data_IF_710118041753
#
_entry.id   IF_710118041753
#
_cell.length_a   1.000
_cell.length_b   1.000
_cell.length_c   1.000
_cell.angle_alpha   90.00
_cell.angle_beta   90.00
_cell.angle_gamma   90.00
#
_symmetry.space_group_name_H-M   'P 1'
#
loop_
_entity.id
_entity.type
_entity.pdbx_description
1 polymer ?
#
# COMPACT_ATOMS: atom_id res chain seq x y z
N UNK A 1 -18.21 -53.82 57.70
CA UNK A 1 -18.38 -54.98 57.13
C UNK A 1 -18.47 -54.82 55.66
N UNK A 2 -16.98 -54.56 54.42
CA UNK A 2 -16.62 -55.57 53.90
C UNK A 2 -14.97 -54.95 53.99
N UNK A 3 -13.57 -56.16 54.40
CA UNK A 3 -12.47 -55.70 54.20
C UNK A 3 -12.17 -55.45 52.64
N UNK A 4 -10.89 -55.10 52.40
CA UNK A 4 -9.24 -55.56 52.08
C UNK A 4 -8.36 -54.66 51.87
N UNK A 5 -7.23 -55.13 52.29
CA UNK A 5 -5.84 -54.52 52.18
C UNK A 5 -5.54 -54.52 50.63
N UNK A 6 -4.32 -53.25 51.03
CA UNK A 6 -3.16 -53.15 50.26
C UNK A 6 -2.04 -51.99 51.30
N UNK A 7 -0.78 -52.74 52.15
CA UNK A 7 -0.06 -51.90 52.26
C UNK A 7 0.91 -51.62 51.10
N UNK A 8 1.62 -50.56 50.60
CA UNK A 8 3.26 -50.65 50.38
C UNK A 8 3.74 -49.10 50.69
N UNK A 9 5.01 -49.14 51.31
CA UNK A 9 6.05 -48.46 51.55
C UNK A 9 7.10 -48.25 50.64
N UNK A 10 7.49 -46.72 50.74
CA UNK A 10 9.07 -46.45 50.72
C UNK A 10 9.21 -45.16 50.53
N UNK A 11 9.73 -44.16 51.38
CA UNK A 11 10.71 -44.30 51.81
C UNK A 11 12.16 -42.75 50.80
N UNK A 12 12.62 -41.96 51.24
CA UNK A 12 13.40 -41.34 50.98
C UNK A 12 13.54 -39.99 49.62
N UNK A 13 14.28 -39.35 49.37
CA UNK A 13 15.39 -38.76 50.02
C UNK A 13 15.67 -37.31 49.06
N UNK A 14 16.13 -36.24 49.99
CA UNK A 14 16.49 -34.73 49.43
C UNK A 14 18.11 -34.53 48.64
N UNK A 15 17.30 -33.25 47.87
CA UNK A 15 18.57 -32.58 47.79
C UNK A 15 18.36 -31.37 47.16
N UNK A 16 18.74 -30.28 47.56
CA UNK A 16 18.81 -28.99 46.60
C UNK A 16 19.99 -28.98 45.94
N UNK A 17 19.90 -28.04 45.01
CA UNK A 17 21.28 -26.79 44.82
C UNK A 17 21.11 -26.18 43.15
N UNK A 18 21.26 -24.98 43.58
CA UNK A 18 21.47 -23.46 43.01
C UNK A 18 21.76 -23.95 41.17
N UNK A 19 21.81 -23.01 40.17
CA UNK A 19 21.90 -22.11 38.98
C UNK A 19 21.95 -21.82 37.69
N UNK A 20 21.88 -20.47 37.68
CA UNK A 20 21.61 -20.06 36.36
C UNK A 20 22.31 -20.86 34.58
N UNK A 21 21.75 -20.73 33.70
CA UNK A 21 22.47 -20.62 32.36
C UNK A 21 21.98 -20.78 31.57
N UNK A 22 21.70 -19.86 30.28
CA UNK A 22 20.92 -19.90 29.16
C UNK A 22 20.49 -20.93 28.11
N UNK A 23 19.00 -20.41 27.91
CA UNK A 23 18.68 -20.79 26.37
C UNK A 23 19.00 -21.78 25.31
N UNK A 24 18.46 -23.02 25.43
CA UNK A 24 18.55 -23.07 23.30
C UNK A 24 16.90 -24.01 23.96
N UNK A 25 15.64 -24.02 22.65
CA UNK A 25 14.93 -24.38 22.25
C UNK A 25 14.27 -26.16 22.93
N UNK A 26 13.22 -25.94 22.41
CA UNK A 26 11.81 -26.43 22.43
C UNK A 26 10.58 -26.44 23.24
N UNK A 27 9.18 -25.39 22.36
CA UNK A 27 8.38 -25.67 22.93
C UNK A 27 7.59 -26.63 22.33
N UNK A 28 7.25 -27.49 23.00
CA UNK A 28 6.24 -28.41 22.87
C UNK A 28 5.31 -28.73 23.86
N UNK A 29 3.91 -27.83 23.98
CA UNK A 29 2.64 -28.12 24.60
C UNK A 29 2.45 -29.14 24.76
N UNK A 30 1.81 -29.55 26.02
CA UNK A 30 0.82 -29.83 26.59
C UNK A 30 0.60 -29.76 28.13
N UNK A 31 -0.34 -28.86 28.62
CA UNK A 31 -1.45 -29.07 29.68
C UNK A 31 -0.63 -30.05 31.28
N UNK A 32 -1.06 -29.24 32.53
CA UNK A 32 -2.02 -29.86 33.16
C UNK A 32 -1.99 -28.71 34.42
N UNK A 33 -2.93 -27.60 34.13
CA UNK A 33 -4.35 -27.66 35.01
C UNK A 33 -4.18 -28.27 36.32
N UNK A 34 -3.69 -27.23 37.13
CA UNK A 34 -4.66 -28.04 38.92
C UNK A 34 -4.05 -27.29 39.88
N UNK A 35 -5.71 -26.48 40.26
CA UNK A 35 -5.97 -25.55 41.19
C UNK A 35 -6.84 -26.81 42.09
N UNK A 36 -6.61 -27.08 42.91
CA UNK A 36 -7.38 -27.15 44.45
C UNK A 36 -6.58 -27.49 45.62
N UNK A 37 -7.30 -25.69 46.21
CA UNK A 37 -8.09 -25.74 47.34
C UNK A 37 -9.17 -25.78 48.02
N UNK A 38 -10.17 -26.72 47.88
CA UNK A 38 -11.64 -26.81 48.69
C UNK A 38 -11.98 -26.28 50.04
N UNK A 39 -12.90 -25.42 50.02
CA UNK A 39 -13.70 -24.84 51.15
C UNK A 39 -15.21 -24.58 50.01
N UNK A 40 -16.06 -25.14 50.87
CA UNK A 40 -17.28 -25.29 50.77
C UNK A 40 -17.79 -23.91 50.63
N UNK A 41 -18.91 -23.67 49.22
CA UNK A 41 -20.04 -22.41 49.59
C UNK A 41 -20.04 -21.73 48.09
N UNK A 42 -19.90 -22.52 46.96
CA UNK A 42 -21.10 -22.41 45.43
C UNK A 42 -20.90 -20.53 44.96
N UNK A 43 -19.99 -20.26 44.22
CA UNK A 43 -20.01 -19.44 43.08
C UNK A 43 -19.40 -17.36 43.23
N UNK A 44 -18.63 -16.95 42.53
CA UNK A 44 -18.00 -17.24 41.24
C UNK A 44 -16.70 -16.72 41.07
N UNK A 45 -15.67 -17.46 41.15
CA UNK A 45 -14.38 -16.97 40.78
C UNK A 45 -14.44 -16.26 39.32
N UNK A 46 -14.69 -14.71 39.53
CA UNK A 46 -14.41 -14.07 38.30
C UNK A 46 -13.22 -14.05 37.51
N UNK A 47 -12.29 -14.68 37.10
CA UNK A 47 -11.31 -14.72 36.32
C UNK A 47 -11.12 -13.69 34.93
N UNK A 48 -11.30 -12.63 35.00
CA UNK A 48 -11.06 -12.08 33.44
C UNK A 48 -9.43 -12.49 33.26
N UNK A 49 -9.41 -13.12 31.62
CA UNK A 49 -8.10 -13.41 31.29
C UNK A 49 -8.45 -13.60 29.74
N UNK A 50 -8.71 -12.24 29.05
CA UNK A 50 -8.21 -12.42 27.39
C UNK A 50 -7.35 -11.17 27.31
N UNK A 51 -6.33 -10.90 26.30
CA UNK A 51 -5.70 -12.12 25.46
C UNK A 51 -4.53 -11.70 25.03
N UNK A 52 -3.51 -12.76 25.65
CA UNK A 52 -2.33 -12.74 25.21
C UNK A 52 -1.17 -11.64 26.48
N UNK A 53 -1.15 -12.03 27.52
CA UNK A 53 -0.36 -11.45 28.50
C UNK A 53 1.31 -11.86 28.27
N UNK A 54 2.13 -11.00 28.21
CA UNK A 54 3.54 -11.27 28.21
C UNK A 54 3.93 -10.86 29.51
N UNK A 55 4.49 -11.98 30.34
CA UNK A 55 4.75 -12.22 31.43
C UNK A 55 6.57 -11.24 31.46
N UNK A 56 7.24 -11.11 30.65
CA UNK A 56 8.45 -10.74 30.74
C UNK A 56 8.69 -9.15 31.15
N UNK A 57 7.13 -8.53 30.24
CA UNK A 57 7.42 -7.33 29.92
C UNK A 57 6.15 -6.46 31.30
N UNK A 58 5.29 -7.50 31.87
CA UNK A 58 4.35 -6.97 32.41
C UNK A 58 3.46 -6.14 32.03
N UNK A 59 3.05 -6.56 30.63
CA UNK A 59 2.26 -5.85 29.72
C UNK A 59 1.35 -6.65 29.18
N UNK A 60 0.21 -6.50 27.97
CA UNK A 60 -0.51 -7.33 26.94
C UNK A 60 0.23 -7.13 25.83
N UNK A 61 -0.09 -7.93 25.29
CA UNK A 61 -0.29 -7.56 23.22
C UNK A 61 -0.48 -6.37 23.07
N UNK A 62 -0.41 -5.23 22.50
CA UNK A 62 -1.08 -4.02 22.59
C UNK A 62 -0.95 -2.82 23.17
N UNK A 63 -0.23 -3.22 24.32
CA UNK A 63 -0.19 -2.37 25.31
C UNK A 63 1.16 -1.33 24.72
N UNK A 64 1.05 -0.35 25.42
CA UNK A 64 1.87 0.52 25.25
C UNK A 64 3.28 0.63 25.21
N UNK A 65 4.33 0.66 25.40
CA UNK A 65 5.95 0.62 25.58
C UNK A 65 6.69 1.38 25.24
N UNK A 66 7.92 1.53 26.22
CA UNK A 66 9.10 2.47 25.52
C UNK A 66 10.54 2.02 25.54
N UNK A 67 10.94 2.38 24.37
CA UNK A 67 12.28 1.92 24.50
C UNK A 67 13.01 3.26 23.77
N UNK A 68 13.69 2.94 24.36
CA UNK A 68 15.74 3.94 24.38
C UNK A 68 15.74 3.52 22.67
N UNK A 69 15.78 4.45 21.84
CA UNK A 69 16.52 4.20 19.93
C UNK A 69 17.40 5.22 20.08
N UNK A 70 18.78 5.21 20.17
CA UNK A 70 19.96 6.22 19.62
C UNK A 70 19.74 7.24 20.77
N UNK A 71 19.27 7.10 21.80
CA UNK A 71 19.08 7.99 23.10
C UNK A 71 17.73 8.74 23.48
N UNK A 72 16.87 8.38 22.61
CA UNK A 72 15.70 9.17 22.20
C UNK A 72 14.76 7.86 22.76
N UNK A 73 13.85 8.24 24.04
CA UNK A 73 12.76 7.21 24.43
C UNK A 73 11.68 7.27 23.25
N UNK A 74 11.30 6.45 22.42
CA UNK A 74 10.11 6.11 21.65
C UNK A 74 9.13 5.20 22.10
N UNK A 75 7.76 5.50 21.99
CA UNK A 75 6.67 5.28 22.70
C UNK A 75 6.46 3.58 20.93
N UNK A 76 6.09 2.60 21.55
CA UNK A 76 5.46 1.30 20.61
C UNK A 76 4.41 0.55 21.35
N UNK A 77 4.59 -0.59 20.51
CA UNK A 77 3.65 -1.24 20.96
C UNK A 77 4.15 -2.74 21.86
N UNK A 78 3.55 -3.46 23.04
CA UNK A 78 3.98 -4.99 22.58
C UNK A 78 3.61 -5.81 21.34
N UNK A 79 4.33 -6.91 20.80
CA UNK A 79 4.20 -7.45 19.70
C UNK A 79 3.52 -8.68 20.53
N UNK A 80 2.87 -9.77 19.51
CA UNK A 80 2.88 -11.26 20.07
C UNK A 80 3.96 -12.03 20.41
N UNK A 81 5.41 -11.44 20.03
CA UNK A 81 6.45 -12.06 20.45
C UNK A 81 6.73 -11.31 21.21
N UNK A 82 6.10 -10.73 22.55
CA UNK A 82 6.47 -10.22 23.57
C UNK A 82 7.57 -8.90 23.54
N UNK A 83 7.83 -8.58 22.06
CA UNK A 83 8.69 -7.91 21.95
C UNK A 83 8.18 -6.23 21.92
N UNK A 84 9.10 -4.89 22.39
CA UNK A 84 8.20 -3.76 22.39
C UNK A 84 8.71 -3.29 20.55
N UNK A 85 7.41 -3.20 19.98
CA UNK A 85 7.93 -2.68 18.49
C UNK A 85 7.63 -1.19 19.01
N UNK A 86 8.48 -0.48 18.48
CA UNK A 86 8.69 0.97 18.16
C UNK A 86 7.98 1.28 16.49
N UNK A 87 7.22 1.32 16.34
CA UNK A 87 6.71 2.30 15.26
C UNK A 87 7.44 3.33 15.23
N UNK A 88 8.36 3.92 14.99
CA UNK A 88 9.18 5.18 14.99
C UNK A 88 8.96 5.36 13.58
N UNK A 89 8.42 6.91 13.03
CA UNK A 89 8.42 7.38 11.76
C UNK A 89 10.28 8.01 11.82
N UNK A 90 10.92 6.80 11.44
CA UNK A 90 12.77 7.02 11.40
C UNK A 90 13.10 8.64 10.96
N UNK A 91 12.43 10.09 11.19
CA UNK A 91 12.80 10.91 10.57
C UNK A 91 12.74 11.11 9.33
N UNK A 92 13.11 10.00 8.27
CA UNK A 92 13.13 9.90 6.77
C UNK A 92 12.27 10.77 5.93
N UNK A 93 12.52 12.04 5.63
CA UNK A 93 11.76 12.74 4.64
C UNK A 93 12.33 12.50 2.88
N UNK A 94 11.83 12.74 2.19
CA UNK A 94 11.84 12.42 1.07
C UNK A 94 11.49 13.42 0.31
N UNK A 95 12.40 14.17 -1.22
CA UNK A 95 11.89 15.00 -2.05
C UNK A 95 12.31 14.78 -3.24
N UNK A 96 11.01 15.24 -4.25
CA UNK A 96 11.76 14.80 -5.79
C UNK A 96 11.46 16.02 -6.27
N UNK A 97 12.37 16.27 -7.13
CA UNK A 97 12.14 17.43 -8.09
C UNK A 97 11.65 16.45 -9.60
N UNK A 98 10.96 16.54 -10.13
CA UNK A 98 10.41 16.44 -11.65
C UNK A 98 11.21 17.55 -12.54
N UNK A 99 11.08 16.65 -13.77
CA UNK A 99 11.30 17.54 -14.79
C UNK A 99 10.71 17.22 -16.08
N UNK A 100 9.44 18.07 -16.80
CA UNK A 100 8.62 17.37 -17.80
C UNK A 100 9.54 16.33 -18.91
N UNK A 101 8.53 15.90 -19.17
CA UNK A 101 8.81 14.73 -20.65
C UNK A 101 8.42 15.91 -21.86
N UNK A 102 8.80 16.41 -22.78
CA UNK A 102 8.47 16.66 -24.44
C UNK A 102 7.50 15.76 -24.84
N UNK A 103 7.07 14.54 -24.90
CA UNK A 103 6.51 13.64 -25.10
C UNK A 103 7.89 12.30 -25.94
N UNK A 104 8.98 12.54 -26.26
CA UNK A 104 10.22 11.72 -26.13
C UNK A 104 10.52 10.81 -25.05
N UNK A 105 9.97 10.97 -24.10
CA UNK A 105 10.67 10.26 -23.07
C UNK A 105 11.90 10.78 -22.13
N UNK A 106 12.08 12.45 -22.12
CA UNK A 106 12.92 13.05 -21.82
C UNK A 106 12.97 13.86 -20.46
N UNK A 107 11.74 13.12 -19.84
CA UNK A 107 11.58 13.32 -18.61
C UNK A 107 12.46 12.97 -17.43
N UNK A 108 12.65 13.53 -16.20
CA UNK A 108 13.77 13.18 -15.05
C UNK A 108 12.60 12.95 -13.69
N UNK A 109 13.24 12.45 -12.82
CA UNK A 109 13.20 12.29 -11.52
C UNK A 109 14.44 12.51 -10.55
N UNK A 110 14.20 13.73 -9.80
CA UNK A 110 15.67 13.55 -8.69
C UNK A 110 14.84 13.80 -7.57
N UNK A 111 15.49 12.48 -6.53
CA UNK A 111 15.37 12.53 -5.23
C UNK A 111 15.92 12.93 -4.54
N UNK A 112 15.81 13.80 -3.06
CA UNK A 112 16.51 14.04 -1.70
C UNK A 112 16.50 13.53 -0.73
N UNK A 113 16.90 12.50 0.11
CA UNK A 113 16.92 11.87 1.38
C UNK A 113 17.44 12.85 2.27
N UNK A 114 16.68 13.14 3.62
CA UNK A 114 16.61 13.75 4.96
C UNK A 114 16.19 12.59 5.95
N UNK A 115 17.34 13.06 6.93
CA UNK A 115 17.04 11.93 8.15
C UNK A 115 17.44 10.42 7.65
N UNK A 116 17.92 9.97 8.77
CA UNK A 116 17.99 8.06 8.55
C UNK A 116 19.19 8.11 8.44
N UNK A 117 19.66 6.43 8.32
CA UNK A 117 21.22 5.82 8.06
C UNK A 117 21.57 5.59 7.10
N UNK A 118 22.70 6.34 6.60
CA UNK A 118 22.88 5.58 5.05
C UNK A 118 24.00 4.62 5.04
N UNK A 119 24.25 3.45 4.06
CA UNK A 119 23.55 4.11 2.77
C UNK A 119 22.35 3.72 2.75
N UNK A 120 21.76 4.69 1.68
CA UNK A 120 20.01 4.72 1.54
C UNK A 120 20.05 3.41 0.23
N UNK A 121 19.01 2.85 -0.03
CA UNK A 121 18.48 2.11 -1.38
C UNK A 121 17.28 2.63 -2.23
N UNK A 122 17.26 2.61 -3.21
CA UNK A 122 15.62 3.17 -3.86
C UNK A 122 15.78 2.62 -4.59
N UNK A 123 13.98 2.33 -5.13
CA UNK A 123 13.36 1.61 -6.01
C UNK A 123 12.27 2.41 -6.19
N UNK A 124 12.22 2.24 -7.70
CA UNK A 124 11.08 3.30 -8.18
C UNK A 124 10.47 2.17 -9.20
N UNK A 125 9.17 2.47 -9.15
CA UNK A 125 8.09 1.99 -9.64
C UNK A 125 7.32 2.93 -10.52
N UNK A 126 6.80 2.33 -11.60
CA UNK A 126 6.06 3.28 -12.80
C UNK A 126 4.85 1.55 -12.85
N UNK A 127 3.15 1.83 -12.38
CA UNK A 127 2.01 0.88 -12.58
C UNK A 127 2.63 -0.37 -12.12
N UNK A 128 3.17 -0.53 -11.03
CA UNK A 128 3.74 -1.77 -10.21
C UNK A 128 4.98 -2.40 -10.97
N UNK A 129 5.81 -1.79 -12.04
CA UNK A 129 6.79 -2.18 -12.61
C UNK A 129 8.06 -1.33 -11.86
N UNK A 130 9.29 -2.23 -11.63
CA UNK A 130 10.63 -1.49 -10.88
C UNK A 130 10.75 -1.04 -12.31
N UNK A 131 11.54 0.17 -12.09
CA UNK A 131 11.67 1.06 -13.72
C UNK A 131 13.06 1.54 -13.27
N UNK A 132 13.47 1.51 -12.35
CA UNK A 132 15.20 2.20 -11.71
C UNK A 132 14.96 1.90 -10.16
N UNK A 133 16.28 1.91 -9.89
CA UNK A 133 17.33 1.87 -8.22
C UNK A 133 18.37 2.84 -7.91
N UNK A 134 18.16 4.33 -8.85
CA UNK A 134 19.49 5.29 -8.63
C UNK A 134 18.45 6.38 -7.66
N UNK A 135 19.17 7.06 -7.06
CA UNK A 135 18.58 8.38 -6.49
C UNK A 135 17.68 9.40 -7.42
N UNK A 136 18.54 9.23 -8.78
CA UNK A 136 17.95 10.14 -10.03
C UNK A 136 17.66 9.01 -11.21
N UNK A 137 17.00 9.31 -12.16
CA UNK A 137 16.44 8.78 -12.91
C UNK A 137 15.89 9.80 -13.90
N UNK A 138 16.10 9.31 -15.13
CA UNK A 138 15.98 10.05 -16.68
C UNK A 138 15.76 8.63 -18.08
N UNK A 139 15.23 9.91 -18.70
CA UNK A 139 15.10 8.96 -19.87
C UNK A 139 13.12 8.38 -19.37
N UNK A 140 12.62 9.25 -19.02
CA UNK A 140 11.28 8.95 -18.29
C UNK A 140 10.33 9.47 -19.20
N UNK A 141 9.01 8.89 -19.56
CA UNK A 141 8.11 9.29 -20.03
C UNK A 141 6.84 9.79 -19.08
N UNK A 142 5.99 10.49 -19.56
CA UNK A 142 5.42 11.55 -18.60
C UNK A 142 4.60 10.36 -18.12
N UNK A 143 4.27 10.55 -16.51
CA UNK A 143 3.40 9.58 -15.80
C UNK A 143 3.52 9.67 -14.05
N UNK A 144 2.98 8.93 -13.26
CA UNK A 144 3.11 8.88 -12.15
C UNK A 144 4.16 8.04 -11.71
N UNK A 145 5.09 8.19 -10.56
CA UNK A 145 6.24 7.40 -10.58
C UNK A 145 6.00 6.82 -8.76
N UNK A 146 6.20 6.19 -8.59
CA UNK A 146 6.20 6.11 -6.76
C UNK A 146 7.96 5.47 -6.61
N UNK A 147 8.29 6.02 -5.85
CA UNK A 147 9.75 5.94 -4.98
C UNK A 147 9.38 5.36 -3.51
N UNK A 148 10.19 4.21 -3.73
CA UNK A 148 10.88 3.60 -2.33
C UNK A 148 12.04 3.83 -1.62
N UNK A 149 12.60 3.91 -0.48
CA UNK A 149 13.67 4.55 0.11
C UNK A 149 13.73 3.76 1.37
N UNK A 150 15.07 2.60 1.24
CA UNK A 150 15.36 2.35 2.62
C UNK A 150 17.05 2.15 3.33
N UNK A 151 16.98 3.09 4.56
CA UNK A 151 17.97 3.37 5.06
C UNK A 151 18.86 1.66 5.82
N UNK A 152 20.06 1.97 6.20
CA UNK A 152 20.56 0.79 6.87
C UNK A 152 20.43 0.37 7.94
N UNK A 153 19.61 1.14 8.42
CA UNK A 153 19.40 0.47 9.81
C UNK A 153 17.63 -0.41 9.51
N UNK A 154 17.37 -0.44 8.24
CA UNK A 154 15.86 -0.89 8.23
C UNK A 154 14.57 -0.09 7.98
N UNK A 155 15.10 1.22 7.85
CA UNK A 155 13.63 2.40 7.85
C UNK A 155 13.16 2.29 6.32
N UNK A 156 12.29 2.47 6.31
CA UNK A 156 11.59 2.32 4.92
C UNK A 156 10.63 4.02 4.62
N UNK A 157 10.87 5.00 3.42
CA UNK A 157 9.73 6.00 3.53
C UNK A 157 9.66 6.36 1.77
N UNK A 158 8.17 6.50 1.49
CA UNK A 158 7.54 6.56 0.24
C UNK A 158 7.14 7.60 0.18
N UNK A 159 7.60 8.10 -1.68
CA UNK A 159 7.06 9.06 -2.35
C UNK A 159 6.25 8.89 -3.21
N UNK A 160 5.54 9.93 -4.26
CA UNK A 160 4.94 9.65 -5.44
C UNK A 160 5.52 11.24 -5.97
N UNK A 161 5.72 11.06 -7.64
CA UNK A 161 5.80 11.97 -8.22
C UNK A 161 5.17 12.00 -9.67
N UNK A 162 5.06 12.85 -10.02
CA UNK A 162 4.71 13.27 -11.36
C UNK A 162 5.80 13.61 -12.58
N UNK A 163 5.83 13.31 -13.74
CA UNK A 163 6.07 13.71 -14.69
C UNK A 163 5.39 14.55 -15.47
N UNK A 164 5.67 15.61 -16.20
CA UNK A 164 4.25 16.30 -16.62
C UNK A 164 4.89 15.94 -17.97
N UNK A 165 4.44 15.73 -18.61
CA UNK A 165 3.84 16.36 -20.49
C UNK A 165 3.80 17.72 -20.60
N UNK A 166 5.19 18.09 -21.28
CA UNK A 166 5.42 19.76 -21.49
C UNK A 166 5.51 19.65 -23.09
N UNK A 167 5.14 19.93 -23.71
CA UNK A 167 5.10 20.19 -25.52
C UNK A 167 5.07 21.43 -26.08
N UNK A 168 5.36 22.48 -24.90
CA UNK A 168 5.46 23.82 -25.07
C UNK A 168 6.89 24.25 -25.75
N UNK A 169 7.64 23.55 -26.55
CA UNK A 169 8.93 23.64 -27.52
C UNK A 169 8.93 23.32 -28.56
N UNK A 170 7.59 22.73 -29.09
CA UNK A 170 7.52 21.73 -30.05
C UNK A 170 6.63 23.15 -31.38
N UNK A 171 7.15 23.59 -31.98
CA UNK A 171 6.92 24.50 -32.86
C UNK A 171 6.20 23.65 -34.12
N UNK A 172 5.03 23.57 -34.22
CA UNK A 172 4.37 23.29 -35.84
C UNK A 172 4.16 24.40 -36.92
N UNK A 173 5.34 25.29 -37.52
CA UNK A 173 5.47 26.32 -38.25
C UNK A 173 4.13 26.77 -39.20
N UNK A 174 3.92 25.23 -39.77
CA UNK A 174 3.04 25.29 -40.82
C UNK A 174 1.51 25.31 -40.37
N UNK A 175 1.35 24.99 -39.12
CA UNK A 175 -0.19 25.09 -38.47
C UNK A 175 0.09 26.71 -37.60
N UNK A 176 1.35 26.66 -37.61
CA UNK A 176 1.17 28.38 -36.50
C UNK A 176 0.48 28.38 -35.06
N UNK A 177 0.89 27.24 -34.71
CA UNK A 177 0.85 26.26 -33.07
C UNK A 177 1.33 25.28 -33.07
N UNK A 178 1.56 24.87 -31.31
CA UNK A 178 2.22 23.71 -30.72
C UNK A 178 1.55 22.23 -30.26
N UNK A 179 2.62 21.34 -30.81
CA UNK A 179 2.29 19.97 -30.12
C UNK A 179 0.81 20.49 -29.55
N UNK A 180 -0.28 19.25 -29.34
CA UNK A 180 -1.48 19.84 -28.56
C UNK A 180 -2.12 20.73 -28.47
N UNK A 181 -1.63 22.06 -29.30
CA UNK A 181 -2.76 22.96 -29.75
C UNK A 181 -4.20 22.46 -30.51
N UNK A 182 -5.11 23.13 -30.80
CA UNK A 182 -6.43 23.02 -31.33
C UNK A 182 -6.04 24.06 -32.87
N UNK A 183 -6.38 22.58 -33.94
CA UNK A 183 -5.76 22.78 -35.07
C UNK A 183 -7.62 22.29 -36.12
N UNK A 184 -7.68 23.47 -37.20
CA UNK A 184 -8.53 22.43 -38.20
C UNK A 184 -7.96 21.82 -39.75
N UNK A 185 -8.92 20.82 -39.80
CA UNK A 185 -8.32 20.14 -41.08
C UNK A 185 -9.22 20.69 -42.17
N UNK A 186 -10.19 21.19 -41.90
CA UNK A 186 -11.27 21.32 -43.21
C UNK A 186 -12.65 22.52 -42.77
N UNK A 187 -11.98 23.73 -42.23
CA UNK A 187 -12.76 24.77 -41.60
C UNK A 187 -13.91 24.27 -40.85
N UNK A 188 -14.40 23.59 -40.13
CA UNK A 188 -15.15 22.89 -39.63
C UNK A 188 -15.37 21.69 -38.55
N UNK A 189 -13.85 20.93 -38.33
CA UNK A 189 -13.55 19.89 -37.65
C UNK A 189 -12.37 20.00 -36.82
N UNK A 190 -12.56 20.26 -35.32
CA UNK A 190 -11.44 20.38 -34.86
C UNK A 190 -10.89 19.39 -34.69
N UNK A 191 -9.16 19.59 -34.37
CA UNK A 191 -8.63 18.63 -34.48
C UNK A 191 -7.15 19.10 -33.39
N UNK A 192 -6.33 18.29 -33.74
CA UNK A 192 -4.99 18.02 -32.74
C UNK A 192 -3.80 18.45 -33.28
N UNK A 193 -2.81 19.66 -32.83
CA UNK A 193 -1.77 19.18 -33.84
C UNK A 193 -0.68 17.57 -33.09
N UNK A 194 -0.25 17.50 -34.07
CA UNK A 194 0.47 16.31 -33.53
C UNK A 194 2.07 16.29 -33.29
N UNK A 195 2.99 15.38 -32.86
CA UNK A 195 4.12 15.29 -33.24
C UNK A 195 4.97 15.48 -34.62
N UNK A 196 3.92 14.87 -35.36
CA UNK A 196 4.25 15.07 -37.01
C UNK A 196 3.95 16.27 -37.42
N UNK A 197 3.66 17.07 -36.73
CA UNK A 197 3.20 18.63 -37.26
C UNK A 197 2.11 17.94 -37.87
N UNK A 198 1.10 17.64 -37.73
CA UNK A 198 -0.15 17.26 -38.50
C UNK A 198 -1.30 17.41 -37.86
N UNK A 199 -1.91 18.36 -38.53
CA UNK A 199 -3.76 18.33 -37.99
C UNK A 199 -4.19 17.32 -37.68
N UNK A 200 -4.31 16.40 -37.32
CA UNK A 200 -5.37 15.33 -37.16
C UNK A 200 -6.46 15.62 -36.42
N UNK A 201 -7.47 15.07 -37.23
CA UNK A 201 -8.71 15.25 -35.96
C UNK A 201 -8.33 14.15 -35.26
N UNK A 202 -8.75 14.65 -33.77
CA UNK A 202 -8.59 14.06 -32.36
C UNK A 202 -10.23 13.43 -32.72
N UNK A 203 -10.55 11.94 -33.34
CA UNK A 203 -11.20 11.57 -32.77
C UNK A 203 -11.14 11.17 -31.52
N UNK A 204 -12.59 12.30 -30.89
CA UNK A 204 -12.11 12.45 -29.80
C UNK A 204 -11.12 11.38 -28.84
N UNK A 205 -9.91 12.10 -28.57
CA UNK A 205 -8.97 11.19 -27.29
C UNK A 205 -8.67 12.21 -26.16
N UNK A 206 -9.73 12.93 -25.65
CA UNK A 206 -10.15 13.47 -24.84
C UNK A 206 -10.98 12.97 -23.91
N UNK A 207 -10.51 11.27 -23.47
CA UNK A 207 -11.21 10.49 -22.72
C UNK A 207 -11.13 10.95 -21.41
N UNK A 208 -11.77 11.15 -20.13
CA UNK A 208 -11.43 11.75 -18.62
C UNK A 208 -12.47 10.52 -18.30
N UNK A 209 -11.94 10.04 -16.92
CA UNK A 209 -12.32 9.59 -15.96
C UNK A 209 -12.13 10.39 -14.66
N UNK A 210 -13.40 10.27 -14.08
CA UNK A 210 -13.77 11.32 -12.90
C UNK A 210 -14.27 10.07 -12.00
N UNK A 211 -13.95 10.17 -10.07
CA UNK A 211 -14.10 9.62 -9.13
C UNK A 211 -15.43 10.54 -8.87
N UNK A 212 -16.64 9.66 -8.88
CA UNK A 212 -17.55 10.25 -8.22
C UNK A 212 -17.72 9.63 -7.02
N UNK A 213 -17.96 8.62 -6.54
CA UNK A 213 -18.00 8.32 -4.82
C UNK A 213 -17.57 7.16 -4.77
N UNK A 214 -17.73 6.50 -3.80
CA UNK A 214 -17.39 4.95 -2.84
C UNK A 214 -18.29 5.10 -1.93
N UNK A 215 -18.64 3.84 -1.50
CA UNK A 215 -18.75 3.42 -0.44
C UNK A 215 -18.14 2.12 0.19
N UNK A 216 -18.60 2.30 1.73
CA UNK A 216 -17.37 1.69 2.73
C UNK A 216 -17.61 0.58 2.62
N UNK A 217 -16.57 -0.47 2.83
CA UNK A 217 -16.65 -2.06 3.05
C UNK A 217 -16.45 -2.06 4.46
N UNK A 218 -17.11 -3.01 5.43
CA UNK A 218 -17.83 -3.29 6.17
C UNK A 218 -16.65 -4.28 6.86
N UNK A 219 -15.79 -5.13 5.88
CA UNK A 219 -14.75 -6.35 5.96
C UNK A 219 -15.55 -7.11 5.54
N UNK A 220 -16.57 -7.34 4.90
CA UNK A 220 -17.55 -8.37 4.16
C UNK A 220 -17.13 -8.51 2.34
N UNK A 221 -16.06 -7.33 1.92
CA UNK A 221 -15.96 -7.00 0.70
C UNK A 221 -16.99 -6.49 -0.14
N UNK A 222 -17.87 -6.08 1.01
CA UNK A 222 -19.39 -5.53 0.29
C UNK A 222 -19.20 -3.96 -0.40
N UNK A 223 -18.07 -3.37 -0.25
CA UNK A 223 -17.67 -1.45 -0.56
C UNK A 223 -17.89 -1.70 -2.49
N UNK A 224 -18.10 -0.74 -2.44
CA UNK A 224 -18.73 0.16 -4.27
C UNK A 224 -17.61 1.26 -4.49
N UNK A 225 -17.55 1.56 -5.87
CA UNK A 225 -16.94 2.83 -5.92
C UNK A 225 -18.01 2.94 -7.66
N UNK A 226 -18.14 4.15 -8.39
CA UNK A 226 -19.03 4.87 -9.00
C UNK A 226 -18.01 5.94 -9.53
N UNK A 227 -17.69 5.33 -11.45
CA UNK A 227 -16.66 6.05 -12.03
C UNK A 227 -17.65 6.74 -13.06
N UNK A 228 -17.42 8.03 -13.43
CA UNK A 228 -17.71 8.97 -14.35
C UNK A 228 -16.46 8.76 -15.61
N UNK A 229 -17.17 8.44 -17.12
CA UNK A 229 -16.53 8.70 -18.22
C UNK A 229 -17.07 9.73 -19.10
N UNK A 230 -16.54 10.63 -19.65
CA UNK A 230 -16.58 11.57 -20.68
C UNK A 230 -15.30 11.98 -21.61
N UNK A 231 -15.71 12.35 -22.81
CA UNK A 231 -15.40 12.36 -23.80
C UNK A 231 -14.72 11.68 -24.05
N UNK A 232 -13.54 11.37 -25.33
CA UNK A 232 -13.43 10.33 -25.94
C UNK A 232 -14.31 9.84 -26.93
N UNK A 233 -13.98 8.49 -27.49
CA UNK A 233 -14.74 7.92 -29.11
C UNK A 233 -15.38 6.88 -28.04
N UNK A 234 -16.44 6.27 -27.38
CA UNK A 234 -17.29 4.98 -27.36
C UNK A 234 -17.63 4.26 -28.21
N UNK A 235 -17.23 2.71 -28.19
CA UNK A 235 -17.21 2.10 -26.70
C UNK A 235 -15.82 2.27 -25.48
N UNK A 236 -15.73 2.30 -24.96
CA UNK A 236 -14.79 2.22 -23.78
C UNK A 236 -14.93 0.78 -23.38
N UNK A 237 -13.79 0.42 -23.12
CA UNK A 237 -12.96 -1.03 -22.36
C UNK A 237 -12.72 -0.17 -20.86
N UNK A 238 -12.68 -0.93 -19.70
CA UNK A 238 -12.19 -0.60 -18.39
C UNK A 238 -11.94 -1.77 -17.72
N UNK A 239 -11.07 -1.41 -16.85
CA UNK A 239 -10.08 -2.75 -16.23
C UNK A 239 -10.26 -2.21 -14.97
N UNK A 240 -10.71 -2.68 -13.52
CA UNK A 240 -10.27 -2.32 -12.28
C UNK A 240 -8.61 -3.41 -12.00
N UNK A 241 -7.91 -2.17 -11.45
CA UNK A 241 -6.81 -2.73 -10.72
C UNK A 241 -6.64 -3.27 -9.49
N UNK A 242 -6.02 -3.63 -8.92
CA UNK A 242 -5.86 -4.51 -7.40
C UNK A 242 -4.55 -3.03 -7.11
N UNK A 243 -4.10 -2.84 -5.62
CA UNK A 243 -3.11 -1.96 -5.84
C UNK A 243 -1.82 -2.16 -6.41
N UNK A 244 -1.51 -3.10 -6.42
CA UNK A 244 -0.47 -4.05 -7.17
C UNK A 244 -0.57 -3.58 -8.46
N UNK A 245 -1.32 -3.54 -9.58
CA UNK A 245 -1.77 -2.79 -10.56
C UNK A 245 -2.21 -4.08 -11.42
N UNK A 246 -2.60 -5.11 -10.64
CA UNK A 246 -2.76 -6.47 -11.52
C UNK A 246 -4.21 -6.26 -11.53
N UNK A 247 -5.03 -6.95 -13.02
CA UNK A 247 -6.28 -6.68 -13.24
C UNK A 247 -7.47 -8.12 -12.89
N UNK A 248 -8.51 -7.40 -11.55
CA UNK A 248 -9.13 -7.78 -10.89
C UNK A 248 -10.57 -8.13 -11.74
N UNK A 249 -10.96 -7.08 -12.21
CA UNK A 249 -12.05 -6.92 -13.09
C UNK A 249 -12.18 -6.35 -14.35
N UNK A 250 -12.83 -6.19 -15.55
CA UNK A 250 -12.64 -5.53 -16.70
C UNK A 250 -14.44 -5.31 -17.47
N UNK A 251 -14.52 -4.79 -18.11
CA UNK A 251 -15.74 -4.47 -18.73
C UNK A 251 -15.79 -3.42 -19.69
N UNK A 252 -17.22 -3.25 -20.62
CA UNK A 252 -17.14 -2.29 -21.39
C UNK A 252 -18.54 -1.24 -21.61
N UNK A 253 -18.16 -0.37 -21.51
CA UNK A 253 -19.17 0.79 -21.62
C UNK A 253 -19.55 1.30 -23.29
N UNK A 254 -20.79 0.62 -23.48
CA UNK A 254 -20.99 0.51 -24.65
C UNK A 254 -21.19 1.97 -25.47
N UNK A 255 -21.62 2.82 -24.46
CA UNK A 255 -22.14 4.59 -24.61
C UNK A 255 -21.02 5.62 -24.84
N UNK A 256 -21.09 6.54 -25.33
CA UNK A 256 -20.04 7.39 -25.76
C UNK A 256 -19.68 8.26 -24.08
N UNK A 257 -19.83 8.43 -23.06
CA UNK A 257 -20.56 8.81 -21.82
C UNK A 257 -21.06 8.38 -20.93
N UNK A 258 -20.35 7.52 -19.51
CA UNK A 258 -21.58 7.17 -18.67
C UNK A 258 -20.88 7.05 -17.67
N UNK A 259 -21.77 6.05 -16.52
CA UNK A 259 -21.13 5.56 -15.24
C UNK A 259 -20.78 3.92 -15.47
N UNK A 260 -19.76 4.02 -14.81
CA UNK A 260 -18.95 2.66 -14.29
C UNK A 260 -19.30 2.32 -12.80
N UNK A 261 -20.42 1.29 -12.44
CA UNK A 261 -20.60 0.53 -11.10
C UNK A 261 -19.53 -0.45 -10.81
N UNK A 262 -18.66 -0.25 -9.77
CA UNK A 262 -18.23 -1.34 -8.85
C UNK A 262 -18.53 -2.09 -8.19
N UNK A 263 -18.82 -3.02 -7.61
CA UNK A 263 -18.99 -3.67 -6.35
C UNK A 263 -18.14 -5.01 -5.81
N UNK A 264 -18.66 -4.90 -4.50
CA UNK A 264 -18.31 -6.25 -4.39
C UNK A 264 -16.33 -6.15 -3.78
N UNK A 265 -16.09 -4.61 -3.66
CA UNK A 265 -14.47 -4.64 -3.50
C UNK A 265 -14.43 -4.25 -1.72
N UNK A 266 -13.30 -4.50 -1.74
CA UNK A 266 -12.57 -4.93 -0.16
C UNK A 266 -12.02 -3.07 0.07
N UNK A 267 -12.34 -2.72 1.10
CA UNK A 267 -11.72 -1.76 1.71
C UNK A 267 -10.19 -1.33 1.53
N UNK A 268 -9.77 -0.24 0.09
CA UNK A 268 -7.98 0.33 -0.12
C UNK A 268 -7.83 0.57 -0.90
N UNK A 269 -7.07 0.63 -1.49
CA UNK A 269 -7.00 1.48 -2.83
C UNK A 269 -7.03 0.79 -4.65
N UNK A 270 -7.44 1.52 -5.50
CA UNK A 270 -8.27 0.26 -6.40
C UNK A 270 -7.39 1.41 -7.79
N UNK A 271 -6.85 1.00 -8.54
CA UNK A 271 -6.64 1.85 -10.04
C UNK A 271 -8.03 1.23 -11.15
N UNK A 272 -8.35 2.64 -11.98
CA UNK A 272 -9.28 1.94 -12.73
C UNK A 272 -8.39 2.63 -14.29
N UNK A 273 -8.19 1.76 -14.90
CA UNK A 273 -7.44 2.04 -16.71
C UNK A 273 -9.10 1.91 -17.60
N UNK A 274 -9.11 2.92 -18.59
CA UNK A 274 -10.06 3.10 -19.57
C UNK A 274 -9.32 3.33 -20.74
N UNK A 275 -9.63 2.57 -21.82
CA UNK A 275 -9.16 2.94 -23.02
C UNK A 275 -10.61 2.64 -23.99
N UNK A 276 -10.36 4.09 -24.79
CA UNK A 276 -11.41 4.29 -26.16
C UNK A 276 -11.09 3.64 -27.12
N UNK A 277 -12.39 3.27 -28.22
CA UNK A 277 -12.45 2.43 -29.57
C UNK A 277 -11.27 2.72 -30.17
N UNK A 278 -10.50 4.09 -30.28
CA UNK A 278 -9.43 4.71 -31.03
C UNK A 278 -8.18 4.16 -30.49
N UNK A 279 -8.17 3.34 -29.07
CA UNK A 279 -7.50 3.30 -28.18
C UNK A 279 -6.44 4.11 -27.26
N UNK A 280 -7.33 5.50 -26.98
CA UNK A 280 -6.84 6.64 -25.81
C UNK A 280 -7.30 6.20 -24.66
N UNK A 281 -6.37 6.05 -23.71
CA UNK A 281 -6.14 5.81 -22.44
C UNK A 281 -6.04 6.78 -21.05
N UNK A 282 -6.87 6.56 -20.48
CA UNK A 282 -7.56 7.37 -19.23
C UNK A 282 -7.53 6.43 -17.95
N UNK A 283 -6.64 6.73 -16.61
CA UNK A 283 -6.59 6.17 -15.39
C UNK A 283 -6.97 7.25 -14.29
N UNK A 284 -7.45 6.76 -13.05
CA UNK A 284 -7.54 7.08 -12.06
C UNK A 284 -7.59 6.24 -10.98
N UNK A 285 -6.84 6.61 -9.78
CA UNK A 285 -7.01 5.89 -8.29
C UNK A 285 -7.91 6.55 -7.39
N UNK A 286 -8.34 5.49 -6.84
CA UNK A 286 -10.03 5.52 -6.08
C UNK A 286 -9.32 4.34 -4.80
N UNK A 287 -10.52 5.11 -4.01
CA UNK A 287 -10.26 4.47 -2.42
C UNK A 287 -11.01 3.67 -2.28
N UNK A 288 -11.37 3.19 -1.39
CA UNK A 288 -12.82 1.97 -1.15
C UNK A 288 -12.49 2.65 0.67
N UNK A 289 -13.18 3.16 1.30
CA UNK A 289 -13.10 3.09 2.76
C UNK A 289 -13.23 2.09 3.53
#
# INVERSE_FOLDING_TARGET
>A
MINSNSRHSFLGTFCGIVALSAALLACQKEDIDELIILEEGAHETIVVVPSYDCELLQLNVGDSCLQELAGVLATGFVSQDCECVVNQPCGMSVGINSSPDDGTGSGMLESTVTGGTEPYSYAWYRSGDLVGSNPALSSLDFGIYQLIVNDSEGCSTSAMANVDLNLTGWDCPELMGDVGDACLLNDSIEGLVTTNCECVTTADCAISVTFVSSEADDGSGSGSASIYIDGGQGPYAWTLLSPEWTALENGILSESTGFIEINGLNSGFFGIECTDSLGCLAQILINVP
#
